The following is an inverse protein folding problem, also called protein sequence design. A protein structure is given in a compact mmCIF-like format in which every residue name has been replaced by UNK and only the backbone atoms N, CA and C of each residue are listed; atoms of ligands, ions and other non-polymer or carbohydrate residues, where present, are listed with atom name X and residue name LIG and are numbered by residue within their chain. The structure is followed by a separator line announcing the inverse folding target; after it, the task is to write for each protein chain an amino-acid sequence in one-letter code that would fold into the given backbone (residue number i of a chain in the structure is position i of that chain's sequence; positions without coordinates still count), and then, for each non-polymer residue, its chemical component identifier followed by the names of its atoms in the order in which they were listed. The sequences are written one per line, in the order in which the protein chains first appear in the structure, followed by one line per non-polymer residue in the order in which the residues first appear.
data_IF_783071481844
#
_entry.id   IF_783071481844
#
_cell.length_a   1.000
_cell.length_b   1.000
_cell.length_c   1.000
_cell.angle_alpha   90.00
_cell.angle_beta   90.00
_cell.angle_gamma   90.00
#
_symmetry.space_group_name_H-M   'P 1'
#
loop_
_entity.id
_entity.type
_entity.pdbx_description
1 polymer ?
#
# COMPACT_ATOMS: atom_id res chain seq x y z
N UNK A 1 11.07 13.91 15.78
CA UNK A 1 10.69 12.56 16.44
C UNK A 1 10.97 12.80 17.58
N UNK A 2 9.92 12.43 18.25
CA UNK A 2 10.04 11.94 19.55
C UNK A 2 9.86 10.26 19.19
N UNK A 3 11.00 9.92 20.25
CA UNK A 3 11.85 8.44 20.09
C UNK A 3 10.79 7.36 20.23
N UNK A 4 9.90 7.65 21.15
CA UNK A 4 8.83 7.31 21.64
C UNK A 4 7.82 7.12 21.05
N UNK A 5 7.42 7.72 19.72
CA UNK A 5 6.14 7.47 18.78
C UNK A 5 6.33 6.99 17.60
N UNK A 6 5.02 6.08 17.24
CA UNK A 6 4.91 5.71 15.82
C UNK A 6 5.35 7.32 15.04
N UNK A 7 6.20 7.24 13.83
CA UNK A 7 5.89 8.05 13.17
C UNK A 7 4.87 8.60 12.29
N UNK A 8 4.31 9.38 12.50
CA UNK A 8 3.12 9.54 11.45
C UNK A 8 2.95 11.11 10.42
N UNK A 9 1.91 11.14 9.76
CA UNK A 9 1.69 12.32 8.58
C UNK A 9 1.55 13.35 9.34
N UNK A 10 2.12 14.58 9.09
CA UNK A 10 1.20 15.78 9.59
C UNK A 10 0.42 16.25 8.28
N UNK A 11 -0.85 16.57 8.74
CA UNK A 11 -1.70 17.11 7.98
C UNK A 11 -1.16 18.43 7.28
N UNK A 12 -1.50 18.53 5.92
CA UNK A 12 -0.53 19.87 4.99
C UNK A 12 -1.98 20.35 4.26
N UNK A 13 -3.11 20.31 4.18
CA UNK A 13 -4.09 21.17 3.95
C UNK A 13 -5.34 20.89 4.46
N UNK A 14 -6.24 21.80 4.97
CA UNK A 14 -7.68 22.12 5.35
C UNK A 14 -8.71 22.10 4.36
N UNK A 15 -8.27 22.58 3.26
CA UNK A 15 -9.30 22.92 1.91
C UNK A 15 -9.30 22.52 0.75
N UNK A 16 -9.88 22.35 0.01
CA UNK A 16 -9.34 21.59 -1.10
C UNK A 16 -8.96 22.73 -2.47
N UNK A 17 -8.72 24.01 -2.45
CA UNK A 17 -8.38 24.65 -2.85
C UNK A 17 -6.27 24.78 -2.33
N UNK A 18 -6.25 24.37 -1.55
CA UNK A 18 -4.94 23.87 -0.77
C UNK A 18 -4.34 22.29 -1.12
N UNK A 19 -5.76 21.76 -1.15
CA UNK A 19 -5.29 20.02 -1.90
C UNK A 19 -4.65 20.60 -3.28
N UNK A 20 -5.47 21.34 -3.85
CA UNK A 20 -5.19 21.64 -5.63
C UNK A 20 -4.19 22.28 -5.93
N UNK A 21 -3.84 23.06 -5.42
CA UNK A 21 -2.11 23.81 -5.47
C UNK A 21 -0.89 22.82 -4.65
N UNK A 22 -1.32 22.18 -3.98
CA UNK A 22 -0.42 21.29 -3.36
C UNK A 22 0.98 20.46 -4.34
N UNK A 23 1.79 21.02 -4.36
CA UNK A 23 3.39 20.38 -4.99
C UNK A 23 3.78 19.17 -4.48
N UNK A 24 3.14 17.93 -5.03
CA UNK A 24 4.53 16.87 -4.61
C UNK A 24 5.65 17.02 -4.38
N UNK A 25 6.56 17.08 -3.21
CA UNK A 25 7.96 17.20 -3.36
C UNK A 25 8.86 16.01 -4.40
N UNK A 26 9.74 16.21 -4.88
CA UNK A 26 10.74 15.73 -5.62
C UNK A 26 10.93 14.52 -4.80
N UNK A 27 10.63 13.23 -5.21
CA UNK A 27 10.82 12.04 -4.14
C UNK A 27 12.22 11.55 -3.96
N UNK A 28 13.26 12.21 -4.71
CA UNK A 28 14.83 12.20 -4.03
C UNK A 28 14.71 12.63 -2.86
N UNK A 29 14.39 13.74 -2.43
CA UNK A 29 14.30 14.72 -1.22
C UNK A 29 13.41 14.23 -0.47
N UNK A 30 12.46 12.81 -0.25
CA UNK A 30 11.95 12.15 0.98
C UNK A 30 12.55 11.22 0.97
N UNK A 31 11.59 10.21 1.99
CA UNK A 31 11.98 8.98 2.91
C UNK A 31 12.47 8.08 1.39
N UNK A 32 11.54 8.34 0.37
CA UNK A 32 11.73 7.26 -0.45
C UNK A 32 13.36 7.61 -1.15
N UNK A 33 14.32 8.88 -1.49
CA UNK A 33 14.96 8.55 -1.75
C UNK A 33 16.12 8.49 -0.83
N UNK A 34 15.89 8.45 0.41
CA UNK A 34 16.78 8.11 1.64
C UNK A 34 16.52 6.37 1.53
N UNK A 35 15.34 5.74 0.94
CA UNK A 35 15.22 4.46 0.95
C UNK A 35 16.15 3.61 -0.15
N UNK A 36 16.74 4.26 -1.25
CA UNK A 36 17.89 4.26 -1.69
C UNK A 36 19.16 3.81 -1.31
N UNK A 37 19.49 5.16 -0.56
CA UNK A 37 20.50 4.95 0.04
C UNK A 37 20.63 3.64 1.34
N UNK A 38 19.55 3.65 1.88
CA UNK A 38 19.98 2.40 2.91
C UNK A 38 19.93 1.23 1.68
N UNK A 39 19.10 0.69 0.73
CA UNK A 39 18.86 0.00 -0.14
C UNK A 39 20.85 -0.58 -0.10
N UNK A 40 21.50 0.41 -0.73
CA UNK A 40 22.98 0.25 -1.05
C UNK A 40 23.68 -0.11 0.12
N UNK A 41 23.22 0.51 1.33
CA UNK A 41 24.04 0.14 2.37
C UNK A 41 23.83 -1.00 3.10
N UNK A 42 22.60 -1.56 2.92
CA UNK A 42 22.49 -2.97 3.63
C UNK A 42 22.77 -4.19 2.67
N UNK A 43 23.11 -3.66 0.95
CA UNK A 43 23.24 -4.35 0.36
C UNK A 43 24.73 -4.86 0.93
N UNK A 44 25.43 -3.92 0.53
CA UNK A 44 26.77 -4.13 1.03
C UNK A 44 27.09 -4.90 2.15
N UNK A 45 26.49 -4.27 3.77
CA UNK A 45 26.37 -5.11 4.35
C UNK A 45 26.42 -6.66 4.50
N UNK A 46 24.99 -6.73 3.80
CA UNK A 46 25.05 -8.22 3.52
C UNK A 46 25.31 -9.10 2.74
N UNK A 47 25.82 -8.46 1.56
CA UNK A 47 27.48 -9.01 0.77
C UNK A 47 28.55 -9.76 2.01
N UNK A 48 28.93 -9.11 3.20
CA UNK A 48 30.04 -9.91 3.90
C UNK A 48 29.45 -10.55 4.93
N UNK A 49 27.73 -10.58 4.90
CA UNK A 49 27.10 -11.61 6.36
C UNK A 49 26.89 -12.67 6.04
N UNK A 50 27.69 -14.03 6.54
CA UNK A 50 27.04 -15.21 6.93
C UNK A 50 25.90 -15.39 7.98
N UNK A 51 24.69 -15.39 7.15
CA UNK A 51 23.35 -15.41 8.48
C UNK A 51 22.93 -16.88 8.29
N UNK A 52 23.38 -18.05 9.38
CA UNK A 52 22.77 -19.60 9.40
C UNK A 52 21.47 -19.74 10.52
N UNK A 53 20.66 -20.59 9.45
CA UNK A 53 19.67 -20.99 10.74
C UNK A 53 19.52 -22.50 10.63
N UNK A 54 20.23 -23.14 12.17
CA UNK A 54 19.77 -24.42 12.41
C UNK A 54 21.44 -25.30 11.42
N UNK A 55 22.51 -24.34 11.63
CA UNK A 55 23.68 -24.60 10.91
C UNK A 55 23.74 -24.81 9.29
N UNK A 56 22.93 -24.31 8.67
CA UNK A 56 22.39 -23.96 7.09
C UNK A 56 22.56 -22.42 7.06
N UNK A 57 23.59 -22.06 5.68
CA UNK A 57 23.27 -20.87 5.77
C UNK A 57 22.42 -20.75 4.64
N UNK A 58 21.63 -19.24 5.27
CA UNK A 58 20.63 -18.79 4.68
C UNK A 58 20.90 -17.60 3.61
N UNK A 59 20.24 -17.28 2.67
CA UNK A 59 20.58 -16.46 1.95
C UNK A 59 19.55 -15.26 2.44
N UNK A 60 20.43 -13.61 2.63
CA UNK A 60 19.73 -12.36 2.78
C UNK A 60 19.36 -12.07 1.78
N UNK A 61 18.25 -11.22 1.37
CA UNK A 61 18.06 -10.73 0.34
C UNK A 61 17.71 -9.33 0.83
N UNK A 62 18.14 -7.91 0.03
CA UNK A 62 17.83 -6.84 0.67
C UNK A 62 16.82 -6.43 -0.55
N UNK A 63 15.44 -5.89 -0.41
CA UNK A 63 14.71 -5.73 -0.83
C UNK A 63 14.33 -4.16 -1.40
N UNK A 64 14.13 -3.40 -2.80
CA UNK A 64 13.95 -2.18 -2.73
C UNK A 64 12.61 -1.77 -3.12
N UNK A 65 11.41 -1.16 -2.54
CA UNK A 65 10.00 -1.27 -3.45
C UNK A 65 9.15 -0.10 -2.48
N UNK A 66 8.61 0.45 -3.44
CA UNK A 66 7.23 1.39 -2.60
C UNK A 66 6.46 1.03 -1.33
N UNK A 67 6.53 -0.14 -1.17
CA UNK A 67 5.43 -1.22 -0.47
C UNK A 67 4.96 -0.70 0.54
N UNK A 68 3.67 0.09 0.96
CA UNK A 68 2.67 0.70 1.43
C UNK A 68 1.87 1.25 1.10
N UNK A 69 1.39 2.36 1.99
CA UNK A 69 0.27 3.04 1.45
C UNK A 69 -0.03 3.28 0.30
N UNK A 70 -1.58 3.40 -0.01
CA UNK A 70 -2.22 3.55 -1.42
C UNK A 70 -1.70 5.37 -1.43
N UNK A 71 -2.06 5.60 -2.56
CA UNK A 71 -2.59 7.27 -2.85
C UNK A 71 -3.77 7.41 -2.08
N UNK A 72 -4.55 6.59 -1.90
CA UNK A 72 -5.70 7.07 -0.94
C UNK A 72 -5.62 7.28 0.62
N UNK A 73 -4.51 6.22 1.19
CA UNK A 73 -4.17 6.66 2.24
C UNK A 73 -3.05 7.64 2.46
N UNK A 74 -2.48 8.37 1.21
CA UNK A 74 -1.68 9.15 1.58
C UNK A 74 -2.24 10.64 1.26
N UNK A 75 -3.50 10.98 0.54
CA UNK A 75 -4.31 11.84 0.67
C UNK A 75 -5.41 12.10 2.05
N UNK A 76 -5.41 10.64 2.44
CA UNK A 76 -6.29 10.92 3.77
C UNK A 76 -5.31 11.22 4.72
N UNK A 77 -4.16 10.82 5.22
CA UNK A 77 -3.09 11.64 5.84
C UNK A 77 -2.42 12.77 5.63
N UNK A 78 -2.42 12.86 4.26
CA UNK A 78 -2.33 14.76 3.78
C UNK A 78 -3.57 15.77 4.45
N UNK A 79 -4.51 15.29 4.06
CA UNK A 79 -5.64 16.23 4.35
C UNK A 79 -6.89 15.94 5.93
N UNK A 80 -6.31 14.96 6.70
CA UNK A 80 -7.58 14.10 7.09
C UNK A 80 -8.51 14.09 7.23
N UNK A 81 -9.14 13.88 7.76
CA UNK A 81 -11.11 13.15 8.16
C UNK A 81 -11.17 13.88 7.03
N UNK A 82 -10.93 15.36 6.31
CA UNK A 82 -11.78 16.00 5.76
C UNK A 82 -12.08 15.99 4.07
N UNK A 83 -10.60 14.50 3.65
CA UNK A 83 -10.71 13.98 2.30
C UNK A 83 -11.96 13.75 1.87
N UNK A 84 -12.50 12.72 2.77
CA UNK A 84 -13.81 11.66 2.84
C UNK A 84 -14.92 12.81 2.57
N UNK A 85 -14.99 13.98 3.41
CA UNK A 85 -16.18 15.19 3.00
C UNK A 85 -15.47 15.40 1.67
N UNK A 86 -14.43 15.50 1.39
CA UNK A 86 -14.37 16.02 -0.24
C UNK A 86 -14.52 15.07 -1.70
N UNK A 87 -14.61 13.95 -0.52
CA UNK A 87 -14.97 12.77 -2.22
C UNK A 87 -16.36 12.98 -2.66
N UNK A 88 -17.30 13.90 -1.77
CA UNK A 88 -18.72 14.32 -2.45
C UNK A 88 -18.65 15.70 -2.39
N UNK A 89 -18.13 16.26 -1.92
CA UNK A 89 -18.18 18.07 -2.20
C UNK A 89 -17.15 18.20 -3.39
N UNK A 90 -16.17 17.72 -3.61
CA UNK A 90 -15.11 18.05 -4.74
C UNK A 90 -14.78 17.01 -5.41
N UNK A 91 -15.53 15.84 -6.27
CA UNK A 91 -15.05 14.41 -6.59
C UNK A 91 -13.55 14.77 -7.73
N UNK A 92 -14.42 15.80 -8.13
CA UNK A 92 -13.03 15.77 -9.65
C UNK A 92 -11.89 16.20 -9.47
N UNK A 93 -11.78 17.30 -7.96
CA UNK A 93 -10.47 17.94 -7.25
C UNK A 93 -9.70 16.26 -6.66
N UNK A 94 -10.50 15.69 -5.82
CA UNK A 94 -10.11 14.36 -5.01
C UNK A 94 -9.09 13.62 -6.16
N UNK A 95 -10.23 13.07 -7.31
CA UNK A 95 -9.57 12.01 -8.20
C UNK A 95 -8.27 13.18 -8.72
N UNK A 96 -8.33 13.97 -9.05
CA UNK A 96 -7.05 14.96 -9.77
C UNK A 96 -5.85 14.80 -9.11
N UNK A 97 -6.16 14.89 -7.61
CA UNK A 97 -5.15 14.72 -6.35
C UNK A 97 -4.44 13.28 -6.32
N UNK A 98 -5.41 11.86 -6.41
CA UNK A 98 -5.04 11.08 -6.27
C UNK A 98 -4.02 10.08 -7.45
N UNK A 99 -4.73 11.10 -8.68
CA UNK A 99 -3.71 10.88 -9.89
C UNK A 99 -2.48 11.35 -9.84
N UNK A 100 -2.38 12.51 -9.58
CA UNK A 100 -0.88 12.60 -9.33
C UNK A 100 -0.12 11.89 -8.08
N UNK A 101 -0.82 11.90 -7.15
CA UNK A 101 0.06 10.44 -6.31
C UNK A 101 0.73 9.47 -6.78
N UNK A 102 -0.57 8.91 -7.33
CA UNK A 102 0.01 7.78 -8.51
C UNK A 102 0.82 8.07 -9.26
N UNK A 103 0.45 8.83 -9.86
CA UNK A 103 1.95 9.34 -10.56
C UNK A 103 3.32 9.24 -10.81
N UNK A 104 3.66 9.74 -9.04
CA UNK A 104 4.56 9.49 -7.78
C UNK A 104 4.55 8.29 -8.03
N UNK A 105 4.15 7.44 -7.65
CA UNK A 105 4.16 6.16 -7.40
C UNK A 105 4.56 5.38 -8.30
N UNK A 106 4.45 5.67 -9.61
CA UNK A 106 4.54 4.78 -10.50
C UNK A 106 6.23 4.97 -11.12
N UNK A 107 6.61 6.46 -10.86
CA UNK A 107 7.97 6.97 -10.83
C UNK A 107 9.05 6.63 -10.14
N UNK A 108 8.43 6.35 -8.87
CA UNK A 108 9.60 5.87 -7.79
C UNK A 108 9.61 4.43 -7.89
N UNK A 109 8.83 3.69 -7.87
CA UNK A 109 8.66 1.92 -7.97
C UNK A 109 8.91 1.60 -9.20
N UNK A 110 9.20 2.45 -10.86
CA UNK A 110 10.02 2.24 -11.54
C UNK A 110 11.17 2.46 -11.76
N UNK A 111 11.90 3.50 -10.59
CA UNK A 111 13.16 3.79 -10.60
C UNK A 111 14.19 2.69 -9.50
N UNK A 112 12.97 2.34 -8.49
CA UNK A 112 13.11 1.23 -7.57
C UNK A 112 13.69 -0.09 -8.24
N UNK A 113 12.60 -0.36 -9.20
CA UNK A 113 13.27 -1.80 -10.07
C UNK A 113 14.25 -1.99 -10.80
N UNK A 114 14.57 -0.64 -11.51
CA UNK A 114 15.67 -0.44 -12.47
C UNK A 114 17.02 -0.35 -11.31
N UNK A 115 16.76 0.56 -10.23
CA UNK A 115 18.03 0.42 -9.62
C UNK A 115 18.08 -0.96 -8.90
N UNK A 116 16.76 -1.71 -8.43
CA UNK A 116 17.44 -2.84 -7.84
C UNK A 116 17.72 -3.82 -8.75
N UNK A 117 17.58 -3.77 -10.33
CA UNK A 117 17.46 -4.88 -10.82
C UNK A 117 16.62 -5.95 -10.95
N UNK A 118 15.41 -5.27 -10.41
CA UNK A 118 13.64 -6.08 -10.28
C UNK A 118 12.96 -5.80 -11.67
N UNK A 119 12.79 -7.17 -11.85
CA UNK A 119 11.62 -6.92 -13.22
C UNK A 119 10.41 -6.13 -13.15
N UNK A 120 9.61 -5.05 -13.87
CA UNK A 120 8.94 -4.45 -14.08
C UNK A 120 7.40 -5.40 -13.47
N UNK A 121 7.31 -6.36 -14.00
CA UNK A 121 6.15 -6.83 -13.20
C UNK A 121 6.63 -8.22 -12.84
N UNK A 122 7.14 -7.99 -11.17
CA UNK A 122 7.64 -8.87 -10.23
C UNK A 122 6.83 -9.19 -8.79
N UNK A 123 5.62 -8.25 -9.18
CA UNK A 123 4.28 -8.59 -7.64
C UNK A 123 4.76 -7.26 -7.13
N UNK A 124 3.44 -6.92 -6.86
CA UNK A 124 3.15 -5.67 -5.89
C UNK A 124 2.30 -5.61 -4.70
N UNK A 125 2.84 -4.80 -3.73
CA UNK A 125 2.28 -5.12 -2.22
C UNK A 125 1.59 -3.47 -1.91
N UNK A 126 0.30 -3.80 -2.04
CA UNK A 126 -0.64 -2.40 -1.82
C UNK A 126 -1.03 -2.59 -0.73
N UNK A 127 -1.43 -1.15 0.16
CA UNK A 127 -2.47 -1.13 1.64
C UNK A 127 -3.37 -0.19 1.18
N UNK A 128 -4.15 -0.10 2.20
CA UNK A 128 -5.45 0.65 1.52
C UNK A 128 -6.72 0.77 2.32
N UNK A 129 -5.89 0.56 4.02
CA UNK A 129 -6.52 0.71 5.59
C UNK A 129 -7.70 1.81 5.47
N UNK A 130 -7.11 3.21 4.93
CA UNK A 130 -8.15 3.86 4.79
C UNK A 130 -9.30 4.28 4.18
N UNK A 131 -9.63 2.96 3.19
CA UNK A 131 -10.54 2.61 2.71
C UNK A 131 -11.78 1.77 3.41
N UNK A 132 -11.55 1.19 4.60
CA UNK A 132 -12.42 0.96 4.88
C UNK A 132 -13.39 1.20 5.52
N UNK A 133 -13.37 2.99 5.30
CA UNK A 133 -15.12 3.69 5.75
C UNK A 133 -15.80 3.96 4.72
N UNK A 134 -14.93 3.95 3.47
CA UNK A 134 -15.99 4.31 2.34
C UNK A 134 -16.93 3.57 1.88
N UNK A 135 -17.86 3.41 1.05
CA UNK A 135 -18.56 3.01 0.54
C UNK A 135 -18.45 2.10 -0.59
N UNK A 136 -18.64 0.93 -1.08
CA UNK A 136 -18.10 0.08 -2.30
C UNK A 136 -18.04 0.91 -3.41
N UNK A 137 -19.01 1.70 -3.72
CA UNK A 137 -19.39 2.76 -5.53
C UNK A 137 -18.15 3.42 -4.85
N UNK A 138 -17.63 4.21 -3.63
CA UNK A 138 -16.99 5.02 -3.91
C UNK A 138 -15.23 4.62 -3.90
N UNK A 139 -15.10 3.80 -3.32
CA UNK A 139 -13.63 2.46 -3.63
C UNK A 139 -13.87 1.90 -5.32
N UNK A 140 -14.73 2.00 -5.71
CA UNK A 140 -14.87 1.29 -7.39
C UNK A 140 -14.35 2.95 -7.68
N UNK A 141 -14.90 3.92 -6.91
CA UNK A 141 -14.87 5.37 -8.08
C UNK A 141 -13.56 5.84 -7.91
N UNK A 142 -12.74 5.67 -6.97
CA UNK A 142 -11.75 6.95 -6.72
C UNK A 142 -10.42 5.50 -6.15
N UNK A 143 -10.39 4.46 -5.75
CA UNK A 143 -9.46 3.48 -5.23
C UNK A 143 -9.56 2.76 -6.05
N UNK A 144 -10.28 2.19 -7.05
CA UNK A 144 -10.14 0.51 -7.86
C UNK A 144 -9.01 1.22 -9.00
N UNK A 145 -9.50 2.47 -9.76
CA UNK A 145 -8.88 2.67 -10.79
C UNK A 145 -7.35 2.87 -11.26
N UNK A 146 -7.30 3.56 -9.57
CA UNK A 146 -4.84 3.51 -9.40
C UNK A 146 -4.50 2.79 -8.82
N UNK A 147 -5.31 1.82 -7.75
CA UNK A 147 -4.98 0.10 -7.83
C UNK A 147 -4.70 -0.96 -9.20
N UNK A 148 -5.66 -0.97 -10.07
CA UNK A 148 -5.89 -1.44 -10.95
C UNK A 148 -4.60 -1.30 -12.01
N UNK A 149 -4.38 0.15 -11.99
CA UNK A 149 -3.29 0.88 -12.78
C UNK A 149 -1.66 0.11 -12.21
N UNK A 150 -1.71 0.54 -11.04
CA UNK A 150 0.09 -0.02 -10.24
C UNK A 150 -0.23 -1.77 -10.33
N UNK A 151 -1.25 -2.60 -10.46
CA UNK A 151 -1.10 -3.76 -10.55
C UNK A 151 -1.05 -4.74 -12.03
N UNK A 152 -1.54 -3.44 -12.72
CA UNK A 152 -1.33 -3.79 -14.35
C UNK A 152 0.59 -3.58 -14.80
N UNK A 153 0.71 -2.77 -14.19
CA UNK A 153 2.27 -2.36 -14.04
C UNK A 153 3.12 -3.26 -13.34
N UNK A 154 3.40 -3.36 -12.24
CA UNK A 154 4.08 -3.73 -11.41
C UNK A 154 3.59 -5.43 -10.83
N UNK A 155 2.08 -5.35 -10.88
CA UNK A 155 2.09 -6.84 -10.70
C UNK A 155 2.01 -8.21 -11.44
N UNK A 156 1.87 -9.14 -10.42
CA UNK A 156 1.95 -10.43 -12.18
C UNK A 156 0.82 -11.55 -11.35
N UNK A 157 0.93 -12.81 -11.80
CA UNK A 157 -0.12 -13.73 -11.23
C UNK A 157 0.09 -14.94 -10.54
N UNK A 158 1.35 -14.42 -9.83
CA UNK A 158 1.52 -15.23 -8.32
C UNK A 158 0.83 -14.95 -7.84
N UNK A 159 0.97 -16.25 -6.53
CA UNK A 159 -0.20 -15.98 -5.23
C UNK A 159 -0.06 -14.95 -4.40
N UNK A 160 1.51 -14.05 -4.61
CA UNK A 160 1.56 -13.44 -3.97
C UNK A 160 2.16 -11.99 -4.76
N UNK A 161 1.85 -12.00 -5.90
CA UNK A 161 1.80 -11.16 -7.27
C UNK A 161 1.00 -9.79 -7.22
N UNK A 162 -0.60 -9.88 -6.76
CA UNK A 162 -1.17 -8.79 -6.49
C UNK A 162 -2.12 -8.80 -5.10
N UNK A 163 -1.03 -8.45 -3.92
CA UNK A 163 -0.96 -8.21 -2.91
C UNK A 163 -2.02 -7.40 -2.34
N UNK A 164 -3.02 -7.60 -1.64
CA UNK A 164 -3.98 -6.34 -0.88
C UNK A 164 -3.48 -6.37 0.88
N UNK A 165 -3.25 -5.35 1.44
CA UNK A 165 -3.48 -5.39 2.57
C UNK A 165 -4.39 -4.36 2.98
N UNK A 166 -5.58 -4.98 3.81
CA UNK A 166 -6.30 -4.03 4.61
C UNK A 166 -7.20 -4.28 6.02
N UNK A 167 -6.77 -3.62 6.90
CA UNK A 167 -7.09 -3.84 8.03
C UNK A 167 -8.48 -3.41 8.80
N UNK A 168 -9.01 -3.84 9.48
CA UNK A 168 -10.68 -3.24 9.91
C UNK A 168 -11.26 -4.02 9.23
N UNK A 169 -13.03 -3.50 9.41
CA UNK A 169 -13.99 -4.36 8.15
C UNK A 169 -13.64 -4.02 7.18
N UNK A 170 -13.62 -4.94 6.38
CA UNK A 170 -13.61 -4.39 4.95
C UNK A 170 -14.34 -5.53 3.84
N UNK A 171 -15.13 -6.08 4.27
CA UNK A 171 -16.12 -7.04 3.65
C UNK A 171 -16.75 -6.61 2.73
N UNK A 172 -17.67 -5.39 2.45
CA UNK A 172 -18.03 -4.49 1.76
C UNK A 172 -17.53 -4.45 0.38
N UNK A 173 -16.03 -4.72 0.82
CA UNK A 173 -14.70 -3.94 -0.11
C UNK A 173 -14.58 -5.65 -1.17
N UNK A 174 -14.62 -6.81 -0.60
CA UNK A 174 -14.21 -7.88 -1.60
C UNK A 174 -14.57 -8.18 -2.62
N UNK A 175 -16.61 -7.60 -2.85
CA UNK A 175 -16.17 -7.76 -4.58
C UNK A 175 -15.72 -7.02 -5.74
N UNK A 176 -15.10 -5.48 -5.27
CA UNK A 176 -14.07 -4.72 -5.84
C UNK A 176 -12.92 -5.65 -5.73
N UNK A 177 -12.67 -5.99 -4.74
CA UNK A 177 -10.75 -6.78 -4.55
C UNK A 177 -10.99 -8.11 -5.64
N UNK A 178 -11.95 -8.90 -5.55
CA UNK A 178 -11.78 -10.25 -5.99
C UNK A 178 -12.08 -9.89 -7.98
N UNK A 179 -13.13 -9.23 -8.12
CA UNK A 179 -13.68 -9.17 -9.65
C UNK A 179 -12.96 -7.68 -10.48
N UNK A 180 -12.76 -6.76 -9.47
CA UNK A 180 -11.67 -5.15 -10.27
C UNK A 180 -10.74 -5.63 -10.10
N UNK A 181 -10.03 -6.05 -9.15
CA UNK A 181 -8.37 -5.91 -8.89
C UNK A 181 -7.94 -7.15 -9.20
N UNK A 182 -8.47 -7.94 -9.10
CA UNK A 182 -7.70 -9.48 -9.63
C UNK A 182 -6.74 -9.80 -8.57
N UNK A 183 -6.89 -9.23 -7.04
CA UNK A 183 -5.84 -9.68 -6.39
C UNK A 183 -6.01 -11.30 -5.95
N UNK A 184 -4.55 -11.68 -5.53
CA UNK A 184 -3.99 -12.64 -5.51
C UNK A 184 -3.99 -13.32 -4.24
N UNK A 185 -3.48 -12.06 -3.27
CA UNK A 185 -3.21 -12.50 -1.85
C UNK A 185 -3.84 -11.12 -1.02
N UNK A 186 -4.85 -11.64 -0.12
CA UNK A 186 -5.42 -10.55 0.84
C UNK A 186 -4.99 -10.92 2.59
N UNK A 187 -4.40 -9.76 3.01
CA UNK A 187 -3.53 -9.38 4.19
C UNK A 187 -3.96 -8.42 4.99
N UNK A 188 -3.85 -8.85 6.75
CA UNK A 188 -4.42 -8.41 7.00
C UNK A 188 -5.88 -8.15 7.52
N UNK A 189 -6.70 -9.00 6.98
CA UNK A 189 -8.43 -8.82 7.21
C UNK A 189 -8.59 -9.42 8.84
N UNK A 190 -7.74 -9.90 9.40
CA UNK A 190 -7.95 -9.77 11.04
C UNK A 190 -9.35 -10.29 11.58
N UNK A 191 -9.62 -9.98 12.60
CA UNK A 191 -10.80 -10.68 13.78
C UNK A 191 -11.93 -9.55 13.32
N UNK A 192 -12.27 -8.29 12.58
CA UNK A 192 -12.85 -7.70 12.43
C UNK A 192 -13.95 -7.95 11.27
N UNK A 193 -13.21 -9.40 10.50
CA UNK A 193 -14.40 -9.69 9.65
C UNK A 193 -14.20 -11.35 10.17
N UNK A 194 -15.72 -11.82 10.32
CA UNK A 194 -16.26 -12.75 10.61
C UNK A 194 -15.79 -14.16 9.70
N UNK A 195 -15.23 -15.30 9.79
CA UNK A 195 -14.45 -16.31 8.66
C UNK A 195 -16.00 -16.31 7.95
N UNK A 196 -17.08 -16.35 8.07
CA UNK A 196 -18.45 -16.36 7.25
C UNK A 196 -18.30 -15.28 6.37
N UNK A 197 -17.53 -14.31 6.34
CA UNK A 197 -17.79 -13.18 5.66
C UNK A 197 -16.41 -13.25 4.21
N UNK A 198 -15.55 -14.42 4.21
CA UNK A 198 -14.87 -14.74 3.82
C UNK A 198 -15.09 -15.57 2.62
N UNK A 199 -16.49 -15.88 2.17
CA UNK A 199 -16.65 -16.79 1.32
C UNK A 199 -16.70 -16.37 0.21
N UNK A 200 -16.90 -15.21 -0.39
CA UNK A 200 -16.35 -14.63 -1.56
C UNK A 200 -14.84 -15.35 -1.93
N UNK A 201 -13.97 -14.74 -1.28
CA UNK A 201 -12.60 -14.49 -1.63
C UNK A 201 -12.06 -16.15 -0.97
N UNK A 202 -12.69 -16.90 -0.35
CA UNK A 202 -12.15 -18.13 0.24
C UNK A 202 -12.11 -18.74 -1.48
N UNK A 203 -11.02 -20.10 -1.62
CA UNK A 203 -10.11 -20.50 -2.49
C UNK A 203 -10.03 -19.92 -3.66
N UNK A 204 -9.90 -18.98 -3.81
CA UNK A 204 -9.81 -17.91 -5.22
C UNK A 204 -8.71 -16.58 -4.69
N UNK A 205 -8.30 -16.58 -3.46
CA UNK A 205 -7.55 -15.34 -3.09
C UNK A 205 -6.89 -16.44 -1.93
N UNK A 206 -5.43 -16.04 -1.54
CA UNK A 206 -4.68 -16.24 -0.22
C UNK A 206 -5.14 -15.73 0.62
N UNK A 207 -5.52 -16.26 1.83
CA UNK A 207 -5.74 -15.45 2.58
C UNK A 207 -4.54 -15.55 3.50
N UNK A 208 -3.93 -14.24 4.48
CA UNK A 208 -3.52 -14.35 5.60
C UNK A 208 -3.49 -13.40 6.47
N UNK A 209 -3.86 -13.96 7.46
CA UNK A 209 -4.28 -13.28 8.72
C UNK A 209 -5.45 -13.89 9.97
N UNK A 210 -5.92 -13.12 10.15
CA UNK A 210 -7.21 -13.96 11.24
C UNK A 210 -6.96 -13.71 12.31
N UNK A 211 -5.90 -13.53 13.22
CA UNK A 211 -5.56 -14.33 14.72
C UNK A 211 -5.79 -12.26 15.40
N UNK A 212 -6.19 -12.17 16.17
CA UNK A 212 -6.45 -11.21 16.88
C UNK A 212 -5.61 -10.44 17.58
N UNK A 213 -4.72 -9.53 17.48
CA UNK A 213 -3.80 -9.27 17.91
C UNK A 213 -3.79 -8.83 19.70
N UNK A 214 -5.31 -8.55 20.05
CA UNK A 214 -5.37 -8.51 21.28
C UNK A 214 -5.57 -10.20 21.87
N UNK A 215 -5.55 -11.03 21.48
CA UNK A 215 -6.07 -11.92 21.48
C UNK A 215 -4.57 -13.31 22.10
N UNK A 216 -3.56 -12.58 21.39
CA UNK A 216 -2.16 -13.12 21.48
C UNK A 216 -1.61 -12.17 22.97
N UNK A 217 -2.42 -10.64 23.10
CA UNK A 217 -1.44 -10.32 24.17
C UNK A 217 -1.94 -10.67 25.69
N UNK A 218 -3.42 -11.45 25.27
CA UNK A 218 -4.28 -12.25 27.10
C UNK A 218 -3.04 -13.58 27.66
#
# INVERSE_FOLDING_TARGET
WQEDETPHAIQRFTTVDEMCRYELPAWRSTLWGKKVEWYHAMKEFVENMEVRLNGERIPVKVTLSINGDSPFMSAVELAGVNFYSWLLEAPDACREFLQRIADRYVEVETEYRRISGRPMRDGLNYSDDSAQVISLKQYREFCVPIARRLYDMFGCDRFDGRMMHLCGRNVHLHPALLHDLNITLLHGFGSANAPEEMHLLAGKVVLQGNIDPMTLYQ
#
